data_IF_912955535706
#
_entry.id   IF_912955535706
#
_cell.length_a   1.000
_cell.length_b   1.000
_cell.length_c   1.000
_cell.angle_alpha   90.00
_cell.angle_beta   90.00
_cell.angle_gamma   90.00
#
_symmetry.space_group_name_H-M   'P 1'
#
loop_
_entity.id
_entity.type
_entity.pdbx_description
1 polymer ?
#
# COMPACT_ATOMS: atom_id res chain seq x y z
N UNK A 1 -66.56 64.04 -13.58
CA UNK A 1 -65.15 63.46 -14.17
C UNK A 1 -64.49 62.57 -13.34
N UNK A 2 -64.35 61.14 -14.25
CA UNK A 2 -63.83 60.45 -13.25
C UNK A 2 -62.35 60.13 -13.47
N UNK A 3 -61.52 59.70 -12.48
CA UNK A 3 -60.61 59.59 -11.83
C UNK A 3 -60.36 58.09 -12.56
N UNK A 4 -59.15 57.87 -13.87
CA UNK A 4 -58.89 56.89 -13.91
C UNK A 4 -57.34 56.68 -13.41
N UNK A 5 -57.28 55.89 -12.63
CA UNK A 5 -55.50 55.25 -11.53
C UNK A 5 -54.90 54.79 -12.56
N UNK A 6 -53.73 55.03 -13.05
CA UNK A 6 -52.41 54.62 -14.01
C UNK A 6 -51.99 53.57 -13.03
N UNK A 7 -52.18 52.17 -13.35
CA UNK A 7 -51.45 51.05 -12.86
C UNK A 7 -50.39 51.19 -13.86
N UNK A 8 -49.18 51.34 -12.72
CA UNK A 8 -47.92 51.20 -13.08
C UNK A 8 -47.26 49.93 -14.39
N UNK A 9 -46.26 50.65 -14.81
CA UNK A 9 -45.82 49.68 -16.32
C UNK A 9 -44.46 48.67 -15.62
N UNK A 10 -44.59 48.32 -14.27
CA UNK A 10 -43.25 47.32 -13.90
C UNK A 10 -44.18 46.04 -13.56
N UNK A 11 -45.29 46.27 -13.18
CA UNK A 11 -46.22 45.19 -12.70
C UNK A 11 -46.33 44.10 -14.03
N UNK A 12 -46.49 44.61 -15.10
CA UNK A 12 -46.90 43.71 -16.61
C UNK A 12 -45.91 42.71 -17.15
N UNK A 13 -44.42 43.28 -16.74
CA UNK A 13 -43.38 42.42 -17.29
C UNK A 13 -42.98 41.41 -16.00
N UNK A 14 -43.23 41.43 -14.92
CA UNK A 14 -42.74 40.71 -13.63
C UNK A 14 -43.81 39.52 -14.50
N UNK A 15 -45.12 39.71 -14.21
CA UNK A 15 -46.11 38.96 -14.58
C UNK A 15 -45.66 37.94 -15.76
N UNK A 16 -45.48 38.73 -16.93
CA UNK A 16 -45.41 37.69 -18.07
C UNK A 16 -44.48 36.80 -18.30
N UNK A 17 -42.67 37.35 -17.46
CA UNK A 17 -42.07 36.56 -16.82
C UNK A 17 -42.04 35.26 -16.09
N UNK A 18 -43.11 35.25 -15.11
CA UNK A 18 -43.65 34.39 -14.18
C UNK A 18 -44.69 33.31 -15.25
N UNK A 19 -45.18 33.44 -15.80
CA UNK A 19 -46.28 32.79 -16.64
C UNK A 19 -45.10 31.92 -17.66
N UNK A 20 -44.28 32.43 -18.14
CA UNK A 20 -43.29 31.95 -19.03
C UNK A 20 -42.30 30.96 -18.26
N UNK A 21 -42.31 31.35 -17.12
CA UNK A 21 -41.48 30.39 -16.44
C UNK A 21 -42.13 29.06 -16.08
N UNK A 22 -43.70 29.36 -15.43
CA UNK A 22 -44.55 28.16 -15.42
C UNK A 22 -44.54 27.19 -16.46
N UNK A 23 -44.88 27.86 -17.75
CA UNK A 23 -44.94 27.19 -18.72
C UNK A 23 -43.58 26.18 -19.27
N UNK A 24 -42.32 26.56 -19.22
CA UNK A 24 -41.44 26.15 -18.84
C UNK A 24 -40.92 24.95 -17.80
N UNK A 25 -41.37 25.44 -16.97
CA UNK A 25 -41.31 24.49 -15.64
C UNK A 25 -42.09 23.02 -15.99
N UNK A 26 -43.70 23.33 -16.75
CA UNK A 26 -44.71 22.13 -16.82
C UNK A 26 -43.80 21.23 -17.84
N UNK A 27 -42.82 21.90 -18.88
CA UNK A 27 -42.25 20.85 -19.86
C UNK A 27 -40.97 20.02 -19.19
N UNK A 28 -40.40 20.96 -18.28
CA UNK A 28 -39.26 20.23 -17.52
C UNK A 28 -39.56 19.45 -16.95
N UNK A 29 -40.97 19.39 -15.87
CA UNK A 29 -41.00 18.35 -14.94
C UNK A 29 -41.36 17.05 -16.03
N UNK A 30 -42.06 17.08 -17.16
CA UNK A 30 -42.62 15.97 -18.52
C UNK A 30 -40.98 15.34 -18.94
N UNK A 31 -40.15 15.93 -18.58
CA UNK A 31 -38.74 15.24 -18.99
C UNK A 31 -37.80 14.76 -17.89
N UNK A 32 -37.81 15.42 -16.75
CA UNK A 32 -36.87 14.97 -15.68
C UNK A 32 -37.34 14.48 -14.23
N UNK A 33 -36.81 13.48 -13.68
CA UNK A 33 -37.12 13.26 -12.20
C UNK A 33 -37.57 14.31 -11.72
N UNK A 34 -38.40 14.30 -10.96
CA UNK A 34 -39.67 15.41 -9.87
C UNK A 34 -38.39 15.52 -8.65
N UNK A 35 -38.31 14.47 -8.24
CA UNK A 35 -37.29 14.62 -7.10
C UNK A 35 -35.75 15.51 -7.08
N UNK A 36 -35.27 15.12 -8.01
CA UNK A 36 -34.20 15.83 -8.36
C UNK A 36 -34.53 17.15 -8.85
N UNK A 37 -35.72 17.81 -9.85
CA UNK A 37 -36.10 19.21 -10.14
C UNK A 37 -36.28 19.78 -8.89
N UNK A 38 -37.05 19.35 -7.75
CA UNK A 38 -37.39 19.61 -6.64
C UNK A 38 -35.80 20.03 -5.80
N UNK A 39 -35.15 19.15 -5.56
CA UNK A 39 -33.88 19.46 -4.94
C UNK A 39 -33.07 20.71 -5.46
N UNK A 40 -32.80 20.24 -7.13
CA UNK A 40 -32.33 21.84 -7.48
C UNK A 40 -33.14 22.78 -7.47
N UNK A 41 -34.32 23.67 -7.05
CA UNK A 41 -34.67 24.06 -6.75
C UNK A 41 -34.37 24.74 -5.37
N UNK A 42 -34.79 23.68 -4.30
CA UNK A 42 -33.93 24.11 -3.17
C UNK A 42 -32.92 24.35 -3.01
N UNK A 43 -31.83 23.56 -3.64
CA UNK A 43 -30.01 24.62 -3.69
C UNK A 43 -30.35 25.84 -4.41
N UNK A 44 -31.69 26.46 -4.62
CA UNK A 44 -31.22 27.98 -5.19
C UNK A 44 -31.96 28.93 -4.37
N UNK A 45 -32.26 28.47 -3.54
CA UNK A 45 -32.48 29.16 -2.11
C UNK A 45 -33.83 30.23 -2.15
N UNK A 46 -34.55 29.87 -3.30
CA UNK A 46 -35.57 30.17 -4.07
C UNK A 46 -37.04 29.85 -3.90
N UNK A 47 -37.63 30.19 -2.44
CA UNK A 47 -38.83 29.60 -1.72
C UNK A 47 -40.13 29.28 -2.79
N UNK A 48 -40.36 30.14 -3.47
CA UNK A 48 -41.30 30.79 -4.85
C UNK A 48 -40.89 29.57 -5.79
N UNK A 49 -39.71 29.75 -6.28
CA UNK A 49 -39.61 28.82 -7.02
C UNK A 49 -39.40 27.15 -6.50
N UNK A 50 -39.42 27.02 -5.46
CA UNK A 50 -39.35 25.87 -4.70
C UNK A 50 -41.13 24.93 -4.67
N UNK A 51 -41.91 26.10 -4.24
CA UNK A 51 -43.20 25.76 -3.92
C UNK A 51 -43.74 25.35 -5.49
N UNK A 52 -43.46 26.45 -6.34
CA UNK A 52 -43.65 26.21 -7.59
C UNK A 52 -43.39 24.50 -8.28
N UNK A 53 -42.82 24.35 -8.07
CA UNK A 53 -42.46 22.44 -8.41
C UNK A 53 -42.72 22.08 -7.78
N UNK A 54 -42.82 22.14 -6.49
CA UNK A 54 -43.49 21.49 -5.34
C UNK A 54 -45.35 20.63 -5.88
N UNK A 55 -45.99 22.38 -6.36
CA UNK A 55 -46.95 21.99 -6.74
C UNK A 55 -47.67 21.52 -7.89
N UNK A 56 -46.67 21.59 -8.97
CA UNK A 56 -47.02 21.05 -10.07
C UNK A 56 -46.19 19.67 -10.09
N UNK A 57 -45.65 19.30 -9.24
CA UNK A 57 -44.61 17.93 -9.15
C UNK A 57 -45.93 16.66 -8.66
N UNK A 58 -46.79 17.16 -8.16
CA UNK A 58 -47.23 16.04 -7.03
C UNK A 58 -46.69 15.64 -6.20
N UNK A 59 -46.12 15.96 -5.57
CA UNK A 59 -45.53 15.72 -3.98
C UNK A 59 -46.76 16.39 -2.65
N UNK A 60 -46.54 15.52 -2.38
CA UNK A 60 -47.73 15.44 -0.68
C UNK A 60 -47.22 17.02 -0.21
N UNK A 61 -48.24 17.47 0.09
CA UNK A 61 -47.59 19.03 1.09
C UNK A 61 -47.47 18.59 1.97
N UNK A 62 -47.73 17.86 3.00
CA UNK A 62 -47.45 17.62 4.04
C UNK A 62 -46.13 16.92 4.42
N UNK A 63 -45.42 16.44 3.55
CA UNK A 63 -43.86 16.50 3.53
C UNK A 63 -43.12 17.56 2.95
N UNK A 64 -43.28 18.51 2.22
CA UNK A 64 -42.42 19.22 1.88
C UNK A 64 -42.89 20.97 2.59
N UNK A 65 -43.92 21.29 3.04
CA UNK A 65 -44.48 22.65 3.96
C UNK A 65 -43.73 22.47 5.17
N UNK A 66 -43.91 21.28 6.01
CA UNK A 66 -43.54 21.75 7.54
C UNK A 66 -41.93 21.76 7.22
N UNK A 67 -41.71 21.31 6.56
CA UNK A 67 -40.15 21.68 6.47
C UNK A 67 -39.72 22.79 5.97
N UNK A 68 -40.13 23.29 4.77
CA UNK A 68 -40.11 25.02 4.02
C UNK A 68 -40.08 25.55 5.15
N UNK A 69 -41.81 25.03 6.17
CA UNK A 69 -42.03 26.54 7.34
C UNK A 69 -40.70 26.59 8.90
N UNK A 70 -39.74 25.44 8.37
CA UNK A 70 -38.91 25.61 9.43
C UNK A 70 -37.80 25.76 9.37
N UNK A 71 -37.55 25.41 7.89
CA UNK A 71 -36.56 26.65 7.21
C UNK A 71 -36.45 28.30 6.90
N UNK A 72 -37.61 28.80 6.90
CA UNK A 72 -38.25 30.07 6.56
C UNK A 72 -37.88 30.86 7.92
N UNK A 73 -38.08 30.38 9.24
CA UNK A 73 -37.74 30.70 10.92
C UNK A 73 -36.39 30.81 10.95
N UNK A 74 -35.18 30.49 10.11
CA UNK A 74 -33.58 30.56 10.37
C UNK A 74 -33.59 31.72 9.75
N UNK A 75 -32.18 31.80 10.81
CA UNK A 75 -31.39 32.85 9.59
C UNK A 75 -30.72 32.47 8.83
N UNK A 76 -30.40 33.49 7.72
CA UNK A 76 -29.85 33.53 6.11
C UNK A 76 -29.03 32.15 5.95
N UNK A 77 -27.60 32.28 6.64
CA UNK A 77 -26.77 31.64 6.63
C UNK A 77 -27.13 29.96 7.13
N UNK A 78 -27.44 29.87 8.36
CA UNK A 78 -27.92 28.89 8.88
C UNK A 78 -29.11 28.15 8.24
N UNK A 79 -30.16 28.73 7.41
CA UNK A 79 -30.94 28.32 6.97
C UNK A 79 -30.25 27.49 5.23
N UNK A 80 -29.29 28.25 5.03
CA UNK A 80 -28.69 27.56 3.33
C UNK A 80 -27.70 26.51 4.15
N UNK A 81 -27.33 26.66 5.11
CA UNK A 81 -26.54 25.66 5.58
C UNK A 81 -27.41 24.18 5.66
N UNK A 82 -28.59 24.35 6.38
CA UNK A 82 -29.93 23.18 6.75
C UNK A 82 -30.06 22.42 5.03
N UNK A 83 -30.23 23.67 4.49
CA UNK A 83 -30.57 23.26 2.82
C UNK A 83 -29.30 22.26 2.19
N UNK A 84 -28.43 23.20 2.06
CA UNK A 84 -27.25 22.04 1.37
C UNK A 84 -27.03 21.01 1.99
N UNK A 85 -27.04 20.65 3.53
CA UNK A 85 -26.85 19.61 4.06
C UNK A 85 -28.19 18.58 4.14
N UNK A 86 -29.11 18.84 3.83
CA UNK A 86 -30.17 18.09 3.49
C UNK A 86 -29.77 17.48 2.15
N UNK A 87 -29.13 18.36 1.55
CA UNK A 87 -29.17 18.03 -0.62
C UNK A 87 -27.83 16.95 -0.44
N UNK A 88 -27.23 16.89 0.64
CA UNK A 88 -25.63 16.49 0.15
C UNK A 88 -24.83 17.13 -0.14
N UNK A 89 -24.91 18.48 -0.25
CA UNK A 89 -24.05 19.45 -0.96
C UNK A 89 -22.52 20.09 0.67
N UNK A 90 -22.51 19.20 0.79
CA UNK A 90 -21.53 19.58 2.38
C UNK A 90 -20.14 20.00 2.30
N UNK A 91 -19.60 20.71 0.88
CA UNK A 91 -19.31 21.78 0.96
C UNK A 91 -19.65 23.02 1.17
N UNK A 92 -20.58 22.98 0.22
CA UNK A 92 -21.44 24.38 0.22
C UNK A 92 -21.91 24.78 1.87
N UNK A 93 -22.37 23.72 2.33
CA UNK A 93 -22.90 23.49 3.42
C UNK A 93 -22.24 24.15 4.72
N UNK A 94 -20.80 24.02 4.67
CA UNK A 94 -20.11 24.44 5.23
C UNK A 94 -19.88 25.60 5.21
N UNK A 95 -19.39 26.05 3.78
CA UNK A 95 -19.55 27.70 3.50
C UNK A 95 -20.15 28.53 4.36
N UNK A 96 -21.90 28.22 4.45
CA UNK A 96 -22.72 29.04 4.73
C UNK A 96 -22.67 29.12 6.46
N UNK A 97 -22.72 27.29 7.18
CA UNK A 97 -22.20 27.64 8.32
C UNK A 97 -21.17 28.33 8.35
N UNK A 98 -20.01 28.96 8.01
CA UNK A 98 -19.10 29.59 8.73
C UNK A 98 -19.53 30.62 8.88
N UNK A 99 -20.52 31.26 7.84
CA UNK A 99 -21.09 32.65 8.10
C UNK A 99 -21.92 32.57 8.69
N UNK A 100 -22.41 31.78 9.98
CA UNK A 100 -24.11 31.88 10.65
C UNK A 100 -23.50 32.84 12.04
N UNK A 101 -22.47 32.70 12.12
CA UNK A 101 -22.17 33.64 13.11
C UNK A 101 -21.09 33.11 14.24
N UNK A 102 -20.54 33.66 15.15
CA UNK A 102 -20.05 32.66 16.15
C UNK A 102 -20.15 31.46 16.93
N UNK A 103 -21.45 31.62 17.26
CA UNK A 103 -22.30 30.43 18.12
C UNK A 103 -22.41 29.55 17.37
N UNK A 104 -21.99 29.52 16.36
CA UNK A 104 -22.23 27.91 15.43
C UNK A 104 -20.31 27.58 14.74
N UNK A 105 -19.84 28.75 15.62
CA UNK A 105 -18.42 28.08 15.46
C UNK A 105 -18.04 26.80 16.12
N UNK A 106 -18.53 26.13 16.80
CA UNK A 106 -18.01 25.07 17.25
C UNK A 106 -19.01 23.47 16.58
N UNK A 107 -20.22 24.12 16.34
CA UNK A 107 -20.86 22.97 15.71
C UNK A 107 -20.58 23.01 14.05
N UNK A 108 -19.70 24.08 13.36
CA UNK A 108 -19.08 24.20 11.75
C UNK A 108 -17.74 23.32 12.23
N UNK A 109 -17.26 23.00 13.56
CA UNK A 109 -15.63 22.48 13.66
C UNK A 109 -15.98 20.60 13.43
N UNK A 110 -17.19 20.84 13.95
CA UNK A 110 -17.70 19.27 14.65
C UNK A 110 -18.21 18.82 13.11
N UNK A 111 -18.78 19.66 12.19
CA UNK A 111 -19.52 19.27 10.94
C UNK A 111 -18.09 19.13 9.68
N UNK A 112 -16.99 19.54 9.93
CA UNK A 112 -16.10 18.97 9.29
C UNK A 112 -15.46 17.80 9.38
N UNK A 113 -15.60 17.83 10.95
CA UNK A 113 -14.70 16.12 11.69
C UNK A 113 -15.57 15.16 11.10
N UNK A 114 -17.42 14.80 11.17
CA UNK A 114 -18.21 13.98 10.40
C UNK A 114 -18.02 14.09 9.05
N UNK A 115 -17.85 15.06 8.39
CA UNK A 115 -17.67 14.84 6.64
C UNK A 115 -16.42 14.92 6.11
N UNK A 116 -15.46 14.86 6.96
CA UNK A 116 -14.07 14.87 6.43
C UNK A 116 -13.79 15.89 5.84
N UNK A 117 -14.28 17.34 5.94
CA UNK A 117 -14.06 18.23 4.85
C UNK A 117 -13.13 19.18 5.08
N UNK A 118 -11.76 18.62 5.92
CA UNK A 118 -10.53 19.51 6.63
C UNK A 118 -10.05 20.58 5.25
N UNK A 119 -9.80 20.10 3.94
CA UNK A 119 -9.38 20.70 2.79
C UNK A 119 -10.25 22.42 2.54
N UNK A 120 -11.52 21.88 2.62
CA UNK A 120 -12.72 23.00 2.75
C UNK A 120 -12.38 23.91 3.38
N UNK A 121 -12.51 23.46 4.65
CA UNK A 121 -12.15 24.31 6.30
C UNK A 121 -11.37 25.43 5.98
N UNK A 122 -9.57 24.72 6.12
CA UNK A 122 -8.71 25.32 5.69
C UNK A 122 -9.22 26.76 4.69
N UNK A 123 -9.36 26.31 3.56
CA UNK A 123 -9.73 27.44 2.44
C UNK A 123 -10.73 28.39 2.82
N UNK A 124 -11.71 27.71 3.77
CA UNK A 124 -13.15 28.75 4.20
C UNK A 124 -12.76 29.80 5.31
N UNK A 125 -11.35 29.35 5.81
CA UNK A 125 -10.83 30.25 7.21
C UNK A 125 -9.30 30.91 6.80
N UNK A 126 -9.34 31.17 5.45
CA UNK A 126 -8.32 31.83 4.82
C UNK A 126 -8.01 33.34 5.90
N UNK A 127 -9.13 33.81 5.68
CA UNK A 127 -8.71 35.45 5.91
C UNK A 127 -9.09 35.44 7.78
N UNK A 128 -9.27 34.49 8.34
CA UNK A 128 -9.36 34.39 9.79
C UNK A 128 -8.33 33.27 10.46
N UNK A 129 -7.33 34.10 11.28
CA UNK A 129 -5.76 33.21 11.23
C UNK A 129 -6.13 32.31 12.69
N UNK A 130 -6.89 32.30 13.43
CA UNK A 130 -7.56 31.77 14.82
C UNK A 130 -7.96 30.84 13.96
N UNK A 131 -9.27 30.84 13.34
CA UNK A 131 -9.78 29.72 13.02
C UNK A 131 -9.17 28.86 11.91
N UNK A 132 -8.43 29.40 10.85
CA UNK A 132 -7.46 28.65 10.23
C UNK A 132 -6.67 27.58 10.82
N UNK A 133 -5.72 28.30 12.05
CA UNK A 133 -4.87 27.11 12.75
C UNK A 133 -5.65 25.97 13.10
N UNK A 134 -7.01 26.17 14.00
CA UNK A 134 -7.88 25.21 14.33
C UNK A 134 -8.50 24.70 13.34
N UNK A 135 -8.96 24.80 12.24
CA UNK A 135 -9.29 24.05 11.41
C UNK A 135 -7.41 22.78 10.23
N UNK A 136 -6.55 23.70 10.76
CA UNK A 136 -5.32 22.67 9.91
C UNK A 136 -4.75 22.13 11.19
N UNK A 137 -5.23 22.67 12.43
CA UNK A 137 -4.87 21.37 13.74
C UNK A 137 -5.93 20.24 13.54
N UNK A 138 -7.34 20.37 13.37
CA UNK A 138 -8.10 19.39 13.23
C UNK A 138 -7.80 18.52 11.91
N UNK A 139 -7.29 18.92 10.98
CA UNK A 139 -7.13 18.42 9.58
C UNK A 139 -5.57 17.30 10.47
N UNK A 140 -4.60 17.95 10.99
CA UNK A 140 -3.55 17.39 11.55
C UNK A 140 -3.68 16.10 12.38
N UNK A 141 -4.45 15.97 13.25
CA UNK A 141 -5.23 15.33 13.83
C UNK A 141 -5.69 13.73 13.22
N UNK A 142 -6.60 14.91 12.06
CA UNK A 142 -7.59 13.34 11.39
C UNK A 142 -6.41 12.41 10.75
N UNK A 143 -5.04 13.28 10.20
CA UNK A 143 -4.06 12.59 10.01
C UNK A 143 -2.84 11.77 10.69
N UNK A 144 -2.82 11.94 12.00
CA UNK A 144 -2.03 11.24 12.49
C UNK A 144 -3.21 9.96 12.85
N UNK A 145 -4.58 10.37 13.20
CA UNK A 145 -5.37 8.80 13.09
C UNK A 145 -5.19 7.61 12.22
N UNK A 146 -4.97 8.14 10.70
CA UNK A 146 -4.56 7.51 9.84
C UNK A 146 -3.09 7.28 9.47
N UNK A 147 -1.54 7.43 10.73
CA UNK A 147 -0.79 6.95 10.58
C UNK A 147 -0.19 8.09 9.17
N UNK A 148 -0.38 9.15 9.36
CA UNK A 148 0.20 9.93 8.16
C UNK A 148 0.69 10.93 8.77
N UNK A 149 1.89 10.53 9.65
CA UNK A 149 2.51 11.43 10.70
C UNK A 149 3.42 12.21 9.69
N UNK A 150 3.68 12.43 9.04
CA UNK A 150 4.99 13.52 8.22
C UNK A 150 4.24 14.49 7.61
N UNK A 151 2.89 14.25 6.77
CA UNK A 151 2.13 15.13 6.36
C UNK A 151 1.22 16.18 7.96
N UNK A 152 0.89 15.27 9.03
CA UNK A 152 0.12 15.47 9.87
C UNK A 152 1.62 16.72 10.98
N UNK A 153 2.87 16.44 10.71
CA UNK A 153 3.73 17.13 11.56
C UNK A 153 3.99 18.26 11.07
N UNK A 154 3.43 18.55 9.46
CA UNK A 154 4.10 19.95 8.37
C UNK A 154 2.37 20.67 8.38
N UNK A 155 1.18 20.12 8.80
CA UNK A 155 -0.05 20.90 9.10
C UNK A 155 0.00 21.58 10.51
N UNK A 156 0.64 21.00 11.95
CA UNK A 156 0.94 21.23 13.07
C UNK A 156 1.95 22.39 12.95
N UNK A 157 2.78 22.48 12.34
CA UNK A 157 3.43 23.45 11.97
C UNK A 157 3.04 24.84 11.48
N UNK A 158 2.02 24.55 10.12
CA UNK A 158 1.81 25.64 9.50
C UNK A 158 0.11 25.97 10.62
N UNK A 159 0.00 25.53 11.75
CA UNK A 159 -0.99 25.90 12.28
C UNK A 159 -0.05 26.67 14.33
N UNK A 160 1.21 26.72 13.98
CA UNK A 160 2.03 26.79 14.59
C UNK A 160 1.59 26.33 15.95
N UNK A 161 1.81 24.76 15.81
CA UNK A 161 1.40 23.94 17.17
C UNK A 161 2.22 23.21 17.26
N UNK A 162 3.83 23.34 17.45
CA UNK A 162 5.10 23.34 17.45
C UNK A 162 5.07 21.85 18.23
N UNK A 163 4.47 21.63 19.61
CA UNK A 163 4.93 20.23 20.26
C UNK A 163 4.24 19.49 19.68
N UNK A 164 3.08 19.29 19.11
CA UNK A 164 2.13 18.40 18.42
C UNK A 164 2.61 18.30 16.70
N UNK A 165 3.78 19.23 16.29
CA UNK A 165 4.47 19.09 14.95
C UNK A 165 5.59 17.50 15.52
N UNK A 166 6.20 18.02 16.54
CA UNK A 166 7.22 17.29 17.15
C UNK A 166 7.07 15.75 17.45
N UNK A 167 5.49 16.01 18.38
CA UNK A 167 5.19 14.77 18.54
C UNK A 167 4.80 13.58 17.51
N UNK A 168 4.13 14.36 16.39
CA UNK A 168 4.01 13.68 14.76
C UNK A 168 4.89 13.14 14.14
N UNK A 169 5.62 13.84 14.29
CA UNK A 169 7.48 13.74 13.30
C UNK A 169 8.48 12.74 14.03
N UNK A 170 7.76 12.44 15.61
CA UNK A 170 8.81 11.56 16.08
C UNK A 170 7.86 10.14 16.40
N UNK A 171 6.97 10.40 16.19
CA UNK A 171 6.36 8.67 15.90
C UNK A 171 5.99 8.76 14.29
N UNK A 172 6.09 9.33 13.60
CA UNK A 172 7.00 9.09 11.73
C UNK A 172 8.29 8.52 11.95
N UNK A 173 9.09 8.03 12.81
CA UNK A 173 10.42 8.50 12.46
C UNK A 173 10.91 9.38 11.33
N UNK A 174 10.73 10.53 11.77
CA UNK A 174 11.06 11.62 11.13
C UNK A 174 12.09 12.60 12.07
N UNK A 175 12.67 12.18 12.44
CA UNK A 175 14.02 12.56 13.17
C UNK A 175 14.29 14.17 13.45
N UNK A 176 15.20 14.14 12.32
CA UNK A 176 15.22 15.70 11.87
C UNK A 176 14.19 16.62 11.96
N UNK A 177 13.37 16.56 11.55
CA UNK A 177 12.42 17.52 12.01
C UNK A 177 12.34 17.66 12.86
N UNK A 178 12.01 16.55 13.74
CA UNK A 178 11.61 16.54 15.41
C UNK A 178 12.70 17.46 16.23
N UNK A 179 13.84 16.97 15.79
CA UNK A 179 15.03 17.57 16.85
C UNK A 179 15.04 18.61 16.11
N UNK A 180 14.78 19.12 15.23
CA UNK A 180 14.99 20.78 14.83
C UNK A 180 13.86 21.15 15.20
N UNK A 181 12.70 21.15 15.21
CA UNK A 181 11.71 21.91 16.45
C UNK A 181 11.96 22.06 17.98
N UNK A 182 12.48 20.85 18.24
CA UNK A 182 13.36 20.52 19.65
C UNK A 182 14.26 21.70 20.44
N UNK A 183 15.17 22.11 19.17
CA UNK A 183 16.01 22.89 19.25
C UNK A 183 15.76 24.25 19.23
N UNK A 184 14.86 24.48 18.36
CA UNK A 184 14.62 26.27 18.03
C UNK A 184 13.45 26.33 19.19
N UNK A 185 12.48 24.99 19.92
CA UNK A 185 11.76 25.77 21.38
C UNK A 185 12.60 25.73 22.42
N UNK A 186 13.93 25.23 22.19
CA UNK A 186 14.99 25.75 23.48
C UNK A 186 14.26 24.07 24.55
N UNK A 187 14.33 23.01 23.87
CA UNK A 187 13.95 21.98 24.88
C UNK A 187 15.31 21.45 25.61
N UNK A 188 14.90 21.32 26.85
CA UNK A 188 16.04 21.12 27.99
C UNK A 188 16.79 19.68 27.30
N UNK A 189 18.41 19.82 27.14
CA UNK A 189 19.19 18.32 26.84
C UNK A 189 19.18 17.04 27.01
N UNK A 190 18.20 17.00 28.51
CA UNK A 190 17.96 15.82 28.82
C UNK A 190 16.38 15.29 28.25
N UNK A 191 16.09 15.67 28.19
CA UNK A 191 14.59 15.69 27.20
C UNK A 191 15.05 15.28 26.09
N UNK A 192 15.94 16.24 25.58
CA UNK A 192 16.53 15.89 23.92
C UNK A 192 17.30 14.51 23.68
N UNK A 193 18.14 14.51 25.03
CA UNK A 193 18.76 12.57 25.06
C UNK A 193 17.79 11.69 25.34
N UNK A 194 16.76 11.86 26.17
CA UNK A 194 15.62 11.25 26.21
C UNK A 194 14.82 10.55 25.02
N UNK A 195 14.36 11.71 24.48
CA UNK A 195 13.80 11.29 23.24
C UNK A 195 14.88 10.80 21.95
N UNK A 196 16.26 11.39 22.35
CA UNK A 196 16.71 10.63 21.23
C UNK A 196 17.11 8.81 21.35
N UNK A 197 17.22 8.34 22.86
CA UNK A 197 17.17 7.33 23.37
C UNK A 197 15.94 6.51 22.84
N UNK A 198 14.56 6.80 22.78
CA UNK A 198 13.78 6.12 22.63
C UNK A 198 13.51 6.08 21.27
N UNK A 199 13.61 6.88 19.95
CA UNK A 199 13.98 6.99 18.39
C UNK A 199 14.70 5.97 18.34
N UNK A 200 16.18 5.57 18.63
CA UNK A 200 16.81 4.86 18.37
C UNK A 200 16.29 3.40 18.94
N UNK A 201 15.72 3.11 19.90
CA UNK A 201 15.54 1.57 20.28
C UNK A 201 14.10 1.70 18.82
N UNK A 202 13.28 2.45 18.22
CA UNK A 202 12.16 2.58 17.31
C UNK A 202 12.81 1.83 15.93
N UNK A 203 14.61 2.25 15.94
CA UNK A 203 14.87 2.52 14.52
C UNK A 203 15.98 1.33 14.69
N UNK A 204 16.19 0.91 15.79
CA UNK A 204 16.62 -0.77 15.76
C UNK A 204 15.81 -1.42 15.51
N UNK A 205 14.35 -1.53 16.07
CA UNK A 205 13.07 -2.46 15.97
C UNK A 205 13.40 -2.53 14.24
N UNK A 206 13.11 -1.09 13.89
CA UNK A 206 12.94 -1.55 12.30
C UNK A 206 14.39 -1.23 11.49
N UNK A 207 15.49 -2.19 12.23
CA UNK A 207 16.42 -2.35 11.89
C UNK A 207 17.14 -1.16 10.67
N UNK A 208 16.69 0.27 10.97
CA UNK A 208 17.80 1.39 11.03
C UNK A 208 18.87 1.84 11.65
N UNK A 209 19.76 0.80 11.97
CA UNK A 209 20.32 0.77 13.02
C UNK A 209 21.89 2.32 12.36
N UNK A 210 21.56 2.71 11.56
CA UNK A 210 22.37 3.74 10.92
C UNK A 210 22.11 5.01 11.25
N UNK A 211 20.64 5.08 11.48
CA UNK A 211 20.06 6.33 12.19
C UNK A 211 19.70 6.36 13.66
N UNK A 212 19.57 4.95 13.86
CA UNK A 212 19.59 4.77 15.44
C UNK A 212 21.01 5.59 16.28
N UNK A 213 22.22 5.11 15.12
CA UNK A 213 23.49 5.37 15.80
C UNK A 213 23.40 7.14 15.87
N UNK A 214 22.93 7.38 14.32
CA UNK A 214 23.62 8.89 14.44
C UNK A 214 22.24 9.50 15.53
N UNK A 215 21.71 9.49 15.89
CA UNK A 215 20.82 10.08 16.86
C UNK A 215 21.31 10.13 17.99
N UNK A 216 21.56 8.29 18.50
CA UNK A 216 22.42 8.55 19.59
C UNK A 216 23.24 9.69 19.79
N UNK A 217 24.18 10.37 18.77
CA UNK A 217 25.40 10.79 18.81
C UNK A 217 25.26 12.15 18.68
N UNK A 218 24.20 12.36 17.72
CA UNK A 218 23.80 13.89 17.29
C UNK A 218 22.90 14.48 18.66
N UNK A 219 22.10 13.82 19.03
CA UNK A 219 21.24 14.53 20.49
C UNK A 219 21.45 13.63 21.78
N UNK A 220 21.29 12.35 21.77
CA UNK A 220 21.84 11.54 23.13
C UNK A 220 22.93 11.45 23.64
N UNK A 221 24.09 12.39 22.93
CA UNK A 221 25.29 11.87 23.70
C UNK A 221 25.90 11.28 23.89
N UNK A 222 25.30 9.55 23.40
CA UNK A 222 25.72 8.63 24.49
C UNK A 222 26.41 7.69 23.07
N UNK A 223 27.96 8.00 22.73
CA UNK A 223 29.15 7.25 21.51
C UNK A 223 28.97 5.74 22.12
N UNK A 224 28.47 5.43 23.17
CA UNK A 224 28.87 4.20 23.87
C UNK A 224 27.48 3.17 23.22
N UNK A 225 26.71 3.46 23.59
CA UNK A 225 24.99 3.00 22.62
C UNK A 225 25.10 2.83 21.43
N UNK A 226 25.71 4.16 20.45
CA UNK A 226 25.62 4.43 19.09
C UNK A 226 26.92 3.29 18.24
N UNK A 227 27.99 3.15 19.20
CA UNK A 227 28.65 1.95 18.84
C UNK A 227 28.32 0.60 19.37
N UNK A 228 27.45 0.51 20.05
CA UNK A 228 26.38 -0.74 20.01
C UNK A 228 25.55 -1.00 18.26
N UNK A 229 24.84 0.17 18.75
CA UNK A 229 24.05 0.28 17.27
C UNK A 229 24.61 -0.29 16.06
N UNK A 230 25.81 0.55 15.73
CA UNK A 230 26.71 0.24 14.47
C UNK A 230 27.26 -0.87 14.70
N UNK A 231 27.32 -1.73 15.59
CA UNK A 231 27.73 -3.45 15.42
C UNK A 231 26.51 -4.18 15.10
N UNK A 232 25.29 -3.71 15.91
CA UNK A 232 24.44 -4.34 15.79
C UNK A 232 23.82 -4.33 14.24
N UNK A 233 24.32 -3.22 13.76
CA UNK A 233 24.32 -3.43 11.97
C UNK A 233 25.17 -3.85 11.05
N UNK A 234 25.73 -4.16 11.40
CA UNK A 234 27.43 -4.98 10.87
C UNK A 234 28.14 -3.83 10.00
N UNK A 235 28.01 -2.45 10.56
CA UNK A 235 28.43 -1.07 10.26
C UNK A 235 29.85 -0.83 10.90
N UNK A 236 30.70 -1.94 10.63
CA UNK A 236 32.20 -1.87 11.30
C UNK A 236 33.09 -0.44 11.45
N UNK A 237 33.38 -0.12 9.89
CA UNK A 237 34.08 1.18 9.73
C UNK A 237 33.60 2.32 10.98
N UNK A 238 32.04 2.44 10.82
CA UNK A 238 31.78 3.81 11.85
C UNK A 238 31.93 3.74 13.25
N UNK A 239 31.42 2.76 13.36
CA UNK A 239 31.36 1.62 14.94
C UNK A 239 33.09 2.27 15.38
N UNK A 240 34.31 1.65 14.46
CA UNK A 240 35.58 1.92 14.73
C UNK A 240 35.85 3.36 14.90
N UNK A 241 35.23 4.37 14.01
CA UNK A 241 35.61 5.93 13.78
C UNK A 241 34.55 6.66 15.53
N UNK A 242 33.69 6.02 15.24
CA UNK A 242 33.13 6.80 16.59
C UNK A 242 33.55 6.10 18.26
N UNK A 243 33.88 4.89 18.56
CA UNK A 243 34.60 4.65 19.28
C UNK A 243 36.21 5.52 19.50
N UNK A 244 36.96 5.88 18.42
CA UNK A 244 38.05 6.40 18.63
C UNK A 244 37.55 7.91 18.82
N UNK A 245 36.80 8.18 17.63
CA UNK A 245 36.45 10.00 17.97
C UNK A 245 36.15 10.30 19.39
N UNK A 246 35.25 9.82 19.68
CA UNK A 246 34.76 9.93 21.14
C UNK A 246 35.44 9.55 22.43
N UNK A 247 36.57 9.49 21.96
CA UNK A 247 37.58 8.72 23.17
C UNK A 247 37.33 7.61 24.10
N UNK A 248 36.68 6.91 23.58
CA UNK A 248 36.17 5.13 24.11
C UNK A 248 37.19 4.28 23.44
N UNK A 249 38.25 3.87 23.36
CA UNK A 249 39.03 3.19 22.07
C UNK A 249 38.98 1.90 23.24
N UNK A 250 38.22 1.82 24.09
CA UNK A 250 38.24 -0.02 25.47
C UNK A 250 36.70 -0.56 24.49
N UNK A 251 36.28 0.49 23.95
CA UNK A 251 35.26 -0.39 22.89
C UNK A 251 35.31 -1.31 22.07
N UNK A 252 36.40 -1.03 21.44
CA UNK A 252 37.41 -1.31 20.23
C UNK A 252 37.26 -3.15 20.63
N UNK A 253 38.16 -3.27 21.65
CA UNK A 253 38.64 -4.56 22.34
C UNK A 253 37.36 -4.85 22.91
N UNK A 254 36.46 -4.18 23.76
CA UNK A 254 34.92 -5.48 24.60
C UNK A 254 33.80 -5.18 23.84
N UNK A 255 33.88 -4.54 22.56
CA UNK A 255 32.60 -4.88 22.46
C UNK A 255 32.53 -4.96 20.71
N UNK A 256 33.45 -4.22 19.86
CA UNK A 256 33.64 -4.19 18.28
C UNK A 256 34.20 -5.24 18.06
N UNK A 257 35.06 -5.52 18.49
CA UNK A 257 36.09 -7.05 17.81
C UNK A 257 35.19 -8.21 18.45
N UNK A 258 34.95 -8.44 19.84
CA UNK A 258 33.51 -9.44 20.01
C UNK A 258 32.80 -9.67 18.64
N UNK A 259 31.79 -8.78 18.60
CA UNK A 259 30.83 -8.29 17.31
C UNK A 259 31.44 -8.91 15.93
N UNK A 260 32.67 -7.96 15.25
CA UNK A 260 32.53 -8.90 14.16
C UNK A 260 33.30 -10.34 14.36
N UNK A 261 34.14 -10.88 15.29
CA UNK A 261 34.01 -12.12 15.35
C UNK A 261 32.60 -13.20 15.44
N UNK A 262 31.52 -12.26 16.04
CA UNK A 262 30.65 -13.07 16.12
C UNK A 262 29.68 -13.12 14.49
N UNK A 263 30.06 -11.57 13.88
CA UNK A 263 29.48 -11.58 13.06
C UNK A 263 30.11 -12.32 11.62
N UNK A 264 31.08 -12.57 11.82
CA UNK A 264 31.84 -13.83 11.08
C UNK A 264 31.65 -14.75 11.29
N UNK A 265 30.90 -15.39 12.48
CA UNK A 265 30.36 -16.62 12.73
C UNK A 265 29.41 -16.71 12.04
N UNK A 266 28.39 -16.06 11.92
CA UNK A 266 27.29 -16.04 11.71
C UNK A 266 27.24 -15.90 10.65
N UNK A 267 27.86 -14.82 9.46
CA UNK A 267 27.66 -15.02 7.90
C UNK A 267 28.54 -16.45 7.57
N UNK A 268 29.38 -17.07 7.98
CA UNK A 268 30.06 -18.01 7.51
C UNK A 268 29.02 -18.85 7.70
N UNK A 269 28.10 -19.36 8.93
CA UNK A 269 26.85 -20.54 8.67
C UNK A 269 25.95 -20.07 7.59
N UNK A 270 25.90 -18.91 7.72
CA UNK A 270 24.33 -18.39 7.08
C UNK A 270 24.84 -18.47 5.00
N UNK A 271 26.57 -18.92 4.64
CA UNK A 271 27.36 -18.82 4.04
C UNK A 271 27.05 -20.82 3.50
N UNK A 272 27.21 -20.96 4.41
CA UNK A 272 27.19 -23.25 4.53
C UNK A 272 25.96 -23.21 4.39
N UNK A 273 24.73 -22.77 4.70
CA UNK A 273 23.51 -23.12 4.76
C UNK A 273 23.09 -22.56 3.45
N UNK A 274 23.67 -21.67 3.00
CA UNK A 274 22.78 -21.35 1.27
C UNK A 274 23.77 -22.25 0.47
N UNK A 275 25.21 -23.00 0.83
CA UNK A 275 25.50 -23.85 0.07
C UNK A 275 24.21 -25.31 0.15
N UNK A 276 24.50 -25.62 0.96
CA UNK A 276 23.77 -26.79 1.43
C UNK A 276 22.25 -26.92 1.05
N UNK A 277 21.84 -25.98 0.82
CA UNK A 277 20.43 -25.59 0.23
C UNK A 277 20.45 -25.78 -1.07
N UNK A 278 21.26 -24.51 -1.54
CA UNK A 278 21.63 -24.88 -3.06
C UNK A 278 21.97 -26.27 -3.62
N UNK A 279 22.97 -26.85 -2.88
CA UNK A 279 23.03 -27.94 -3.34
C UNK A 279 21.79 -29.35 -3.74
N UNK A 280 21.32 -29.28 -2.27
CA UNK A 280 20.35 -29.90 -2.10
C UNK A 280 19.14 -29.68 -3.21
N UNK A 281 18.64 -28.86 -3.63
CA UNK A 281 17.70 -28.02 -4.20
C UNK A 281 17.77 -27.84 -5.82
N UNK A 282 19.13 -28.44 -5.98
CA UNK A 282 19.69 -28.31 -7.86
C UNK A 282 19.57 -29.77 -7.47
N UNK A 283 20.11 -30.95 -6.45
CA UNK A 283 19.91 -32.58 -6.91
C UNK A 283 18.47 -32.54 -6.61
N UNK A 284 17.75 -31.97 -6.09
CA UNK A 284 16.31 -32.28 -6.40
C UNK A 284 15.52 -32.22 -7.67
N UNK A 285 16.29 -30.83 -8.18
CA UNK A 285 15.63 -30.28 -9.34
C UNK A 285 16.11 -31.20 -10.88
N UNK A 286 17.04 -31.93 -10.70
CA UNK A 286 17.22 -32.63 -11.12
C UNK A 286 16.81 -34.10 -11.16
N UNK A 287 16.23 -34.69 -10.09
CA UNK A 287 15.51 -35.89 -9.98
C UNK A 287 14.01 -35.38 -10.19
N UNK A 288 13.84 -34.52 -10.26
CA UNK A 288 12.16 -33.74 -10.59
C UNK A 288 12.47 -34.15 -12.22
N UNK A 289 13.07 -33.47 -13.19
CA UNK A 289 13.45 -33.15 -14.88
C UNK A 289 13.35 -34.37 -14.99
N UNK A 290 14.30 -35.99 -14.36
CA UNK A 290 14.80 -36.94 -14.99
C UNK A 290 13.07 -37.97 -15.11
N UNK A 291 12.30 -37.25 -13.80
CA UNK A 291 11.01 -37.97 -13.61
C UNK A 291 9.60 -37.15 -14.14
N UNK A 292 9.87 -36.19 -15.09
CA UNK A 292 9.23 -35.20 -15.92
C UNK A 292 9.27 -36.30 -17.59
N UNK A 293 10.71 -36.44 -17.61
CA UNK A 293 11.37 -36.84 -19.05
C UNK A 293 10.79 -38.45 -18.73
N UNK A 294 11.42 -39.23 -17.99
CA UNK A 294 10.15 -40.47 -18.12
C UNK A 294 9.30 -40.65 -18.43
N UNK A 295 8.27 -40.25 -17.38
CA UNK A 295 6.78 -39.90 -17.56
C UNK A 295 6.52 -39.16 -19.08
N UNK A 296 6.89 -38.39 -19.53
CA UNK A 296 6.90 -38.16 -20.69
C UNK A 296 6.63 -39.08 -22.06
N UNK A 297 8.46 -39.77 -21.60
CA UNK A 297 8.41 -40.77 -22.89
C UNK A 297 7.69 -42.13 -22.79
N UNK A 298 7.34 -42.13 -21.25
CA UNK A 298 6.49 -43.29 -21.18
C UNK A 298 4.97 -43.65 -21.70
N UNK A 299 4.07 -42.27 -22.32
CA UNK A 299 3.47 -42.18 -22.89
C UNK A 299 1.85 -42.03 -22.45
N UNK A 300 2.08 -41.64 -20.66
CA UNK A 300 1.40 -41.13 -19.95
C UNK A 300 1.25 -39.52 -19.78
N UNK A 301 2.02 -38.84 -20.26
CA UNK A 301 2.12 -37.11 -20.86
C UNK A 301 1.16 -37.44 -21.57
N UNK A 302 -0.53 -37.66 -21.66
CA UNK A 302 -1.39 -36.42 -22.88
C UNK A 302 -1.04 -35.33 -22.09
N UNK A 303 -1.41 -34.21 -22.73
CA UNK A 303 -1.47 -32.89 -22.90
C UNK A 303 -2.29 -32.29 -21.51
N UNK A 304 -1.71 -32.12 -20.32
CA UNK A 304 -2.45 -31.62 -19.55
C UNK A 304 -2.63 -30.22 -20.03
N UNK A 305 -3.38 -29.89 -20.82
CA UNK A 305 -4.11 -28.56 -21.28
C UNK A 305 -4.51 -27.98 -20.09
N UNK A 306 -3.98 -27.06 -19.50
CA UNK A 306 -4.22 -26.33 -18.03
C UNK A 306 -5.29 -25.31 -18.30
N UNK A 307 -5.70 -25.39 -19.73
CA UNK A 307 -7.11 -24.23 -19.61
C UNK A 307 -7.91 -25.27 -19.54
N UNK A 308 -8.14 -26.86 -19.55
CA UNK A 308 -9.35 -27.54 -19.60
C UNK A 308 -9.89 -27.76 -18.23
N UNK A 309 -8.51 -28.24 -17.19
CA UNK A 309 -8.93 -28.04 -16.12
C UNK A 309 -9.55 -27.39 -15.18
N UNK A 310 -9.79 -25.86 -15.63
CA UNK A 310 -10.67 -24.86 -14.94
C UNK A 310 -12.07 -25.13 -15.54
N UNK A 311 -12.48 -25.69 -16.26
CA UNK A 311 -13.84 -25.91 -16.98
C UNK A 311 -14.78 -27.47 -16.52
N UNK A 312 -13.95 -28.54 -16.17
CA UNK A 312 -14.66 -29.17 -15.55
C UNK A 312 -14.84 -29.25 -14.37
N UNK A 313 -14.36 -28.56 -13.32
CA UNK A 313 -14.96 -27.57 -11.93
C UNK A 313 -15.99 -26.73 -11.93
N UNK A 314 -16.77 -26.33 -13.18
CA UNK A 314 -17.72 -25.59 -13.02
C UNK A 314 -19.10 -26.20 -13.71
N UNK A 315 -19.17 -27.07 -14.40
CA UNK A 315 -20.21 -28.16 -14.56
C UNK A 315 -21.10 -28.97 -13.76
N UNK A 316 -21.89 -27.61 -13.14
CA UNK A 316 -23.04 -28.51 -12.56
C UNK A 316 -24.34 -28.02 -13.15
N UNK A 317 -24.37 -28.61 -14.59
CA UNK A 317 -25.75 -28.57 -15.35
C UNK A 317 -25.69 -29.57 -16.18
N UNK A 318 -25.08 -31.07 -16.38
CA UNK A 318 -25.59 -31.82 -16.75
C UNK A 318 -25.71 -33.51 -15.51
N UNK A 319 -26.78 -33.58 -15.12
CA UNK A 319 -27.34 -34.08 -14.56
C UNK A 319 -29.13 -34.05 -15.14
N UNK A 320 -28.78 -34.29 -16.52
CA UNK A 320 -30.78 -34.56 -16.86
C UNK A 320 -30.83 -35.83 -17.54
N UNK A 321 -31.47 -36.79 -17.17
CA UNK A 321 -32.46 -37.84 -17.49
C UNK A 321 -31.10 -38.96 -16.42
N UNK A 322 -31.48 -39.67 -15.84
CA UNK A 322 -32.81 -41.32 -15.77
C UNK A 322 -34.36 -40.93 -14.81
N UNK A 323 -35.52 -41.15 -15.36
CA UNK A 323 -36.41 -41.66 -14.31
C UNK A 323 -37.18 -41.50 -13.00
N UNK A 324 -37.87 -40.72 -12.57
CA UNK A 324 -39.12 -41.18 -12.35
C UNK A 324 -40.10 -39.82 -12.08
N UNK A 325 -41.35 -39.43 -12.78
CA UNK A 325 -42.15 -38.94 -12.44
C UNK A 325 -43.10 -39.15 -11.14
N UNK A 326 -43.10 -37.70 -10.21
CA UNK A 326 -44.29 -37.37 -9.58
C UNK A 326 -44.26 -36.52 -8.47
N UNK A 327 -45.24 -35.41 -8.86
CA UNK A 327 -45.61 -34.56 -7.59
C UNK A 327 -44.66 -33.15 -7.75
N UNK A 328 -46.37 -31.84 -8.08
CA UNK A 328 -46.08 -30.93 -7.77
C UNK A 328 -45.08 -29.61 -7.42
N UNK A 329 -45.93 -28.59 -8.39
CA UNK A 329 -45.43 -27.63 -8.77
C UNK A 329 -45.11 -26.59 -7.40
N UNK A 330 -44.02 -25.81 -7.54
CA UNK A 330 -43.83 -24.22 -7.64
C UNK A 330 -42.70 -23.31 -8.26
N UNK A 331 -43.19 -22.51 -8.66
CA UNK A 331 -42.06 -21.60 -9.09
C UNK A 331 -41.07 -20.61 -7.82
N UNK A 332 -40.44 -20.47 -7.62
CA UNK A 332 -39.41 -18.83 -7.26
C UNK A 332 -38.08 -19.21 -7.84
N UNK A 333 -37.83 -18.04 -7.97
CA UNK A 333 -37.53 -17.39 -9.06
C UNK A 333 -36.47 -16.45 -8.36
N UNK A 334 -34.82 -17.09 -8.18
CA UNK A 334 -33.73 -15.81 -8.24
C UNK A 334 -33.30 -15.35 -6.89
N UNK A 335 -32.74 -15.28 -5.71
CA UNK A 335 -32.21 -14.56 -5.17
C UNK A 335 -31.08 -14.98 -4.79
N UNK A 336 -29.83 -14.26 -4.68
CA UNK A 336 -28.45 -14.25 -4.22
C UNK A 336 -27.21 -14.64 -4.89
N UNK A 337 -26.74 -14.26 -5.69
CA UNK A 337 -25.54 -14.34 -6.48
C UNK A 337 -24.68 -13.63 -5.86
N UNK A 338 -23.92 -13.66 -4.53
CA UNK A 338 -22.77 -12.99 -3.97
C UNK A 338 -22.11 -13.60 -3.04
N UNK A 339 -22.23 -14.88 -2.68
CA UNK A 339 -21.77 -15.70 -1.94
C UNK A 339 -20.20 -16.61 -2.35
N UNK A 340 -20.23 -16.62 -4.01
CA UNK A 340 -19.23 -16.98 -4.52
C UNK A 340 -17.99 -16.52 -4.96
N UNK A 341 -17.58 -15.14 -5.11
CA UNK A 341 -16.53 -14.46 -5.70
C UNK A 341 -15.67 -14.87 -4.02
N UNK A 342 -16.08 -14.69 -2.77
CA UNK A 342 -15.25 -15.29 -1.83
C UNK A 342 -14.41 -16.48 -1.47
N UNK A 343 -15.22 -17.16 -2.18
CA UNK A 343 -14.78 -18.65 -2.00
C UNK A 343 -14.03 -18.75 -3.22
N UNK A 344 -14.38 -18.86 -4.44
CA UNK A 344 -12.95 -18.45 -5.21
C UNK A 344 -11.95 -17.97 -5.37
N UNK A 345 -11.53 -16.66 -4.61
CA UNK A 345 -10.55 -15.70 -4.62
C UNK A 345 -9.58 -16.88 -2.78
N UNK A 346 -10.48 -17.60 -2.01
CA UNK A 346 -10.10 -17.90 -1.24
C UNK A 346 -9.35 -19.38 -1.16
N UNK A 347 -9.66 -19.81 -2.46
CA UNK A 347 -9.12 -21.27 -3.46
C UNK A 347 -7.97 -20.72 -4.13
N UNK A 348 -8.48 -19.95 -4.38
CA UNK A 348 -7.03 -19.58 -5.60
C UNK A 348 -5.65 -18.73 -5.24
N UNK A 349 -6.48 -18.31 -3.77
CA UNK A 349 -5.52 -18.25 -2.75
C UNK A 349 -5.05 -19.53 -2.45
N UNK A 350 -5.54 -20.59 -1.98
CA UNK A 350 -4.88 -21.37 -1.55
C UNK A 350 -4.39 -22.51 -2.54
N UNK A 351 -4.31 -22.34 -4.07
CA UNK A 351 -4.13 -22.96 -4.93
C UNK A 351 -2.77 -22.76 -5.15
N UNK A 352 -2.92 -20.99 -5.04
CA UNK A 352 -1.37 -20.62 -5.26
C UNK A 352 -0.15 -20.29 -4.40
N UNK A 353 -0.80 -20.76 -2.82
CA UNK A 353 0.24 -20.80 -1.72
C UNK A 353 0.11 -22.45 -1.52
N UNK A 354 -0.29 -23.77 -2.11
CA UNK A 354 -0.22 -24.90 -3.14
C UNK A 354 1.09 -24.87 -4.00
N UNK A 355 1.35 -24.16 -4.59
CA UNK A 355 2.06 -23.63 -5.96
C UNK A 355 3.08 -23.15 -5.15
N UNK A 356 3.08 -22.30 -4.61
CA UNK A 356 4.62 -21.52 -3.82
C UNK A 356 4.45 -22.10 -2.81
N UNK A 357 4.36 -23.09 -2.25
CA UNK A 357 4.68 -24.13 -1.37
C UNK A 357 5.76 -26.15 -1.58
N UNK A 358 5.57 -25.76 -3.43
CA UNK A 358 6.00 -26.74 -3.98
C UNK A 358 5.29 -28.19 -3.49
N UNK A 359 4.15 -28.03 -2.83
CA UNK A 359 2.86 -29.35 -2.04
C UNK A 359 2.92 -30.18 -3.02
N UNK A 360 2.29 -29.61 -4.54
CA UNK A 360 1.55 -30.22 -5.39
C UNK A 360 2.65 -30.99 -6.74
N UNK A 361 3.03 -31.70 -6.80
CA UNK A 361 4.21 -32.81 -7.87
C UNK A 361 4.32 -31.81 -9.40
N UNK A 362 3.28 -31.30 -9.25
CA UNK A 362 3.11 -30.27 -11.07
C UNK A 362 3.56 -29.28 -10.94
N UNK A 363 3.65 -28.92 -10.05
CA UNK A 363 4.55 -27.72 -9.22
C UNK A 363 5.99 -27.36 -8.92
N UNK A 364 6.21 -28.63 -8.82
CA UNK A 364 7.58 -28.77 -8.25
C UNK A 364 8.68 -28.33 -8.16
N UNK A 365 8.86 -28.68 -9.49
CA UNK A 365 9.88 -27.92 -10.49
C UNK A 365 10.23 -26.24 -10.42
N UNK A 366 8.86 -25.77 -10.84
CA UNK A 366 8.48 -24.30 -10.52
C UNK A 366 8.50 -23.44 -9.47
N UNK A 367 8.28 -24.25 -8.48
CA UNK A 367 9.24 -23.88 -6.86
C UNK A 367 10.49 -23.95 -6.77
N UNK A 368 11.17 -24.71 -7.07
CA UNK A 368 12.52 -25.18 -6.93
C UNK A 368 13.18 -24.40 -7.80
N UNK A 369 13.02 -23.67 -8.94
CA UNK A 369 13.68 -22.85 -9.91
C UNK A 369 13.05 -21.34 -9.14
N UNK A 370 12.02 -21.37 -8.79
CA UNK A 370 11.70 -20.00 -8.42
C UNK A 370 12.62 -19.61 -7.06
N UNK A 371 12.97 -20.92 -5.97
CA UNK A 371 13.96 -20.60 -5.02
C UNK A 371 15.04 -20.58 -5.33
N UNK A 372 15.99 -21.25 -6.27
CA UNK A 372 17.19 -21.06 -6.89
C UNK A 372 17.23 -19.77 -7.48
N UNK A 373 15.90 -19.28 -7.70
CA UNK A 373 16.23 -17.68 -7.89
C UNK A 373 16.51 -16.40 -6.77
N UNK A 374 15.92 -17.12 -5.48
CA UNK A 374 16.15 -16.41 -4.27
C UNK A 374 17.63 -16.55 -3.52
N UNK A 375 18.03 -17.67 -3.72
CA UNK A 375 19.16 -18.22 -3.56
C UNK A 375 20.15 -17.26 -4.17
N UNK A 376 19.94 -17.06 -5.62
CA UNK A 376 20.71 -15.94 -6.50
C UNK A 376 20.65 -14.55 -6.17
N UNK A 377 19.30 -13.77 -5.89
CA UNK A 377 19.11 -12.92 -5.25
C UNK A 377 19.76 -12.56 -4.13
N UNK A 378 19.63 -13.04 -2.83
CA UNK A 378 20.18 -13.39 -2.08
C UNK A 378 21.75 -13.20 -2.11
N UNK A 379 22.37 -13.75 -2.89
CA UNK A 379 23.85 -13.81 -2.68
C UNK A 379 24.41 -12.77 -3.32
N UNK A 380 23.75 -12.21 -4.21
CA UNK A 380 24.36 -10.52 -4.57
C UNK A 380 24.43 -9.39 -3.49
N UNK A 381 22.84 -9.78 -2.91
CA UNK A 381 22.38 -8.71 -1.99
C UNK A 381 23.58 -8.61 -0.74
N UNK A 382 23.94 -10.11 -0.41
CA UNK A 382 24.91 -9.98 0.71
C UNK A 382 26.17 -9.28 0.97
N UNK A 383 26.62 -9.52 -0.61
CA UNK A 383 28.32 -9.23 -1.30
C UNK A 383 28.95 -7.65 -0.28
N UNK A 384 27.99 -6.74 -0.05
CA UNK A 384 28.56 -5.21 0.31
C UNK A 384 28.57 -5.92 1.96
N UNK A 385 27.82 -6.56 2.75
CA UNK A 385 28.13 -6.90 4.14
C UNK A 385 29.60 -7.56 3.95
N UNK A 386 29.82 -8.80 2.93
CA UNK A 386 31.27 -9.61 3.58
C UNK A 386 32.21 -8.74 3.01
N UNK A 387 32.06 -7.76 2.39
CA UNK A 387 33.30 -6.90 1.87
C UNK A 387 33.77 -5.67 3.32
N UNK A 388 32.78 -5.34 4.02
CA UNK A 388 32.41 -4.90 4.75
C UNK A 388 33.19 -5.89 6.11
N UNK A 389 32.81 -6.98 6.18
CA UNK A 389 33.33 -7.78 7.03
C UNK A 389 34.66 -7.58 6.84
N UNK A 390 35.06 -8.37 5.58
CA UNK A 390 36.52 -8.91 5.56
C UNK A 390 37.36 -7.92 6.05
N UNK A 391 37.44 -6.32 5.04
CA UNK A 391 37.88 -6.00 5.62
C UNK A 391 37.92 -5.16 7.31
N UNK A 392 37.23 -5.70 8.31
CA UNK A 392 37.10 -5.09 9.35
C UNK A 392 38.06 -6.09 10.25
N UNK A 393 37.89 -7.76 9.36
CA UNK A 393 38.64 -8.67 10.17
C UNK A 393 40.46 -8.41 9.22
N UNK A 394 40.29 -8.07 8.87
CA UNK A 394 41.80 -7.41 8.06
C UNK A 394 42.40 -6.37 8.85
N UNK A 395 41.63 -5.38 9.56
CA UNK A 395 41.86 -4.47 10.56
C UNK A 395 42.16 -4.80 11.47
N UNK A 396 41.48 -5.85 12.21
CA UNK A 396 41.75 -6.42 13.57
C UNK A 396 42.74 -7.92 13.43
N UNK A 397 43.64 -8.19 12.74
CA UNK A 397 44.45 -8.87 12.23
C UNK A 397 43.86 -10.56 12.14
N UNK A 398 42.60 -10.64 11.93
CA UNK A 398 42.56 -11.58 11.98
C UNK A 398 41.93 -12.45 10.29
N UNK A 399 43.08 -12.25 10.12
CA UNK A 399 43.14 -12.93 8.80
C UNK A 399 43.20 -13.88 8.18
N UNK A 400 42.92 -14.83 9.10
CA UNK A 400 42.90 -16.69 8.79
C UNK A 400 41.45 -16.65 8.70
N UNK A 401 40.85 -15.82 9.19
CA UNK A 401 39.22 -15.42 9.40
C UNK A 401 39.15 -15.07 8.13
N UNK A 402 39.03 -13.97 7.64
CA UNK A 402 38.90 -13.21 6.58
C UNK A 402 39.11 -14.15 5.28
N UNK A 403 40.08 -15.07 5.10
CA UNK A 403 40.58 -15.60 4.03
C UNK A 403 39.57 -16.66 4.16
N UNK A 404 39.18 -17.47 4.93
CA UNK A 404 38.24 -18.99 5.16
C UNK A 404 36.93 -17.95 4.49
N UNK A 405 36.83 -16.62 5.12
CA UNK A 405 35.64 -16.29 4.16
C UNK A 405 35.08 -15.80 3.17
N UNK A 406 36.37 -15.38 2.56
CA UNK A 406 36.52 -15.34 1.16
C UNK A 406 36.74 -16.07 0.18
N UNK A 407 36.91 -17.53 0.90
CA UNK A 407 37.31 -18.57 0.28
C UNK A 407 35.59 -19.08 0.07
N UNK A 408 35.15 -19.45 1.20
CA UNK A 408 33.68 -19.86 1.24
C UNK A 408 32.56 -19.17 0.75
N UNK A 409 32.85 -17.79 0.63
CA UNK A 409 31.75 -16.73 -0.07
C UNK A 409 32.15 -17.26 -1.80
N UNK A 410 33.36 -17.28 -2.11
CA UNK A 410 34.14 -17.71 -3.63
C UNK A 410 33.74 -19.07 -4.30
N UNK A 411 33.61 -20.11 -3.12
CA UNK A 411 32.83 -21.55 -3.61
C UNK A 411 31.44 -21.09 -4.14
N UNK A 412 30.75 -20.66 -2.83
CA UNK A 412 29.24 -20.40 -3.20
C UNK A 412 29.66 -19.85 -4.03
N UNK A 413 29.77 -18.67 -4.69
CA UNK A 413 29.54 -18.27 -6.33
C UNK A 413 29.58 -19.00 -7.56
N UNK A 414 31.35 -19.96 -6.83
CA UNK A 414 31.36 -20.26 -7.92
C UNK A 414 30.34 -21.55 -7.90
N UNK A 415 29.72 -22.53 -7.38
CA UNK A 415 28.85 -23.51 -7.20
C UNK A 415 27.37 -22.90 -7.78
N UNK A 416 27.24 -21.84 -7.15
CA UNK A 416 26.39 -21.14 -8.15
C UNK A 416 26.44 -20.78 -9.56
N UNK A 417 27.13 -20.14 -10.40
CA UNK A 417 27.76 -19.98 -11.21
C UNK A 417 27.80 -21.46 -11.81
N UNK A 418 28.36 -22.47 -11.75
CA UNK A 418 28.27 -23.32 -12.58
C UNK A 418 26.76 -24.16 -12.52
N UNK A 419 26.05 -24.31 -11.51
CA UNK A 419 24.77 -24.41 -11.47
C UNK A 419 23.54 -23.74 -12.15
N UNK A 420 23.90 -22.12 -12.90
CA UNK A 420 22.92 -21.73 -13.63
C UNK A 420 22.62 -22.33 -14.99
N UNK A 421 23.52 -22.92 -15.10
CA UNK A 421 22.72 -23.23 -16.74
C UNK A 421 22.17 -24.38 -16.94
N UNK A 422 22.65 -25.53 -15.68
CA UNK A 422 21.63 -26.39 -15.27
C UNK A 422 20.41 -26.50 -14.85
N UNK A 423 20.50 -25.37 -14.01
CA UNK A 423 19.00 -24.82 -13.24
C UNK A 423 17.78 -24.02 -13.92
N UNK A 424 18.68 -23.02 -14.63
CA UNK A 424 17.95 -21.95 -15.73
C UNK A 424 18.16 -22.13 -17.17
N UNK A 425 18.50 -23.15 -18.18
CA UNK A 425 18.85 -23.27 -19.47
C UNK A 425 17.48 -23.70 -19.26
N UNK A 426 17.33 -23.71 -20.96
CA UNK A 426 16.22 -24.67 -21.87
C UNK A 426 16.72 -25.84 -21.60
N UNK A 427 15.53 -26.75 -21.61
CA UNK A 427 15.87 -28.23 -21.37
C UNK A 427 16.12 -28.31 -23.36
N UNK A 428 17.24 -28.86 -23.53
CA UNK A 428 17.55 -29.02 -24.80
C UNK A 428 17.03 -30.79 -24.86
N UNK A 429 15.05 -30.17 -25.79
CA UNK A 429 14.18 -31.58 -26.32
C UNK A 429 15.73 -32.25 -27.36
N UNK A 430 15.53 -33.48 -27.27
CA UNK A 430 15.94 -34.27 -28.00
C UNK A 430 15.42 -34.04 -29.63
N UNK A 431 16.08 -33.92 -30.43
CA UNK A 431 16.10 -33.33 -31.96
C UNK A 431 14.70 -34.24 -32.20
N UNK A 432 13.63 -34.10 -32.45
CA UNK A 432 12.33 -35.63 -33.30
C UNK A 432 13.30 -35.99 -34.41
N UNK A 433 13.60 -37.76 -34.00
CA UNK A 433 14.02 -38.16 -34.66
C UNK A 433 13.26 -38.31 -35.95
N UNK A 434 14.27 -38.57 -37.69
CA UNK A 434 13.45 -38.78 -38.42
C UNK A 434 12.41 -39.36 -38.77
N UNK A 435 12.47 -40.85 -37.64
CA UNK A 435 11.06 -41.92 -37.56
C UNK A 435 10.31 -40.86 -36.87
N UNK A 436 10.34 -40.38 -35.86
CA UNK A 436 9.58 -40.05 -35.24
C UNK A 436 8.64 -38.49 -35.86
N UNK A 437 9.48 -38.21 -36.61
CA UNK A 437 8.26 -36.84 -37.32
C UNK A 437 7.83 -37.60 -38.43
N UNK A 438 8.19 -39.15 -39.29
CA UNK A 438 7.28 -38.94 -40.18
C UNK A 438 6.22 -39.97 -39.31
N UNK A 439 6.32 -40.77 -38.20
CA UNK A 439 4.88 -40.97 -37.28
C UNK A 439 4.43 -39.95 -37.32
N UNK A 440 4.90 -38.79 -36.41
CA UNK A 440 3.70 -37.89 -36.38
C UNK A 440 3.04 -37.07 -36.99
N UNK A 441 3.38 -36.92 -38.94
CA UNK A 441 3.29 -36.67 -39.57
C UNK A 441 1.90 -37.76 -40.53
N UNK A 442 2.33 -39.15 -40.03
CA UNK A 442 1.25 -40.23 -40.48
C UNK A 442 -0.18 -40.00 -39.21
N UNK A 443 0.09 -39.84 -38.41
CA UNK A 443 -0.75 -39.89 -37.55
C UNK A 443 -1.95 -38.33 -37.06
N UNK A 444 -1.21 -37.68 -38.41
CA UNK A 444 -2.10 -36.00 -38.25
C UNK A 444 -1.85 -34.90 -36.74
N UNK A 445 -0.71 -35.87 -35.92
CA UNK A 445 -0.77 -35.16 -34.95
C UNK A 445 -0.04 -33.65 -34.99
N UNK A 446 -0.23 -32.41 -34.03
CA UNK A 446 0.17 -31.28 -34.24
C UNK A 446 1.93 -31.40 -33.82
N UNK A 447 2.45 -30.08 -34.48
CA UNK A 447 3.67 -30.19 -33.93
C UNK A 447 3.87 -29.98 -32.38
N UNK A 448 4.99 -30.70 -32.10
CA UNK A 448 5.15 -29.95 -30.33
C UNK A 448 5.38 -28.41 -30.18
N UNK A 449 4.26 -28.27 -29.12
CA UNK A 449 4.76 -26.89 -28.77
C UNK A 449 5.87 -25.76 -28.51
N UNK A 450 6.05 -24.68 -29.03
CA UNK A 450 7.70 -24.28 -28.79
C UNK A 450 7.51 -24.35 -27.12
N UNK A 451 9.18 -24.37 -27.04
CA UNK A 451 9.38 -24.43 -25.73
C UNK A 451 8.59 -22.76 -24.93
N UNK A 452 7.83 -23.44 -23.05
CA UNK A 452 7.67 -22.23 -22.81
C UNK A 452 8.75 -20.94 -22.93
N UNK A 453 8.74 -19.76 -22.82
CA UNK A 453 9.91 -19.15 -23.08
C UNK A 453 10.57 -19.03 -21.96
N UNK A 454 11.80 -18.36 -22.69
CA UNK A 454 13.44 -18.53 -21.87
C UNK A 454 13.35 -18.14 -20.54
N UNK A 455 13.24 -19.17 -19.35
CA UNK A 455 13.40 -18.54 -18.26
C UNK A 455 14.41 -17.79 -17.75
N UNK A 456 14.29 -16.42 -17.74
CA UNK A 456 14.86 -15.30 -17.19
C UNK A 456 16.38 -15.91 -16.42
N UNK A 457 17.42 -16.26 -16.88
CA UNK A 457 18.43 -16.22 -16.17
C UNK A 457 18.89 -15.34 -15.01
N UNK A 458 18.98 -15.57 -13.45
CA UNK A 458 19.15 -14.58 -12.88
C UNK A 458 20.64 -13.90 -13.46
N UNK A 459 21.08 -13.14 -13.04
CA UNK A 459 22.54 -12.62 -13.09
C UNK A 459 23.34 -12.22 -12.37
N UNK A 460 24.09 -12.84 -11.84
CA UNK A 460 25.32 -13.17 -10.71
C UNK A 460 26.34 -11.31 -10.87
N UNK A 461 26.14 -10.63 -9.74
CA UNK A 461 26.59 -9.56 -10.03
C UNK A 461 28.16 -9.55 -9.80
N UNK A 462 28.93 -8.87 -10.85
CA UNK A 462 30.11 -8.67 -10.82
C UNK A 462 30.60 -7.66 -10.06
N UNK A 463 30.12 -6.95 -8.71
CA UNK A 463 30.79 -6.39 -8.24
C UNK A 463 32.01 -6.74 -7.15
N UNK A 464 33.12 -6.38 -7.42
CA UNK A 464 34.08 -6.87 -6.60
C UNK A 464 33.39 -6.72 -4.98
N UNK A 465 33.96 -8.40 -4.30
CA UNK A 465 33.10 -8.11 -2.83
C UNK A 465 34.66 -8.40 -1.99
N UNK A 466 35.53 -9.43 -2.91
CA UNK A 466 36.96 -10.00 -2.07
C UNK A 466 37.52 -8.99 -1.85
N UNK A 467 39.03 -8.94 -1.26
CA UNK A 467 40.08 -8.21 -1.34
C UNK A 467 41.38 -8.75 -1.57
N UNK A 468 41.86 -8.43 -2.60
CA UNK A 468 43.10 -9.33 -4.02
C UNK A 468 44.58 -9.32 -2.75
N UNK A 469 44.36 -8.67 -1.49
CA UNK A 469 45.53 -9.31 -0.96
C UNK A 469 45.67 -10.66 -0.06
N UNK A 470 44.27 -11.22 0.12
CA UNK A 470 43.94 -12.53 0.32
C UNK A 470 43.65 -13.77 -0.42
N UNK A 471 43.85 -13.18 -1.97
CA UNK A 471 43.75 -14.33 -3.05
C UNK A 471 44.90 -15.23 -3.38
#
# INVERSE_FOLDING_TARGET
>A
MAHQTQKSPKKTAAEHGAEAAESALKYVIFLADVDKLYDFALGMYDFSLVLMVAQHSQKDPREYLPFLSSLQKLEKHYQRFRIDDHLGRHEKALGHLSLAGEQYYRDCMAYVKTHFLYKAAVRIFEGDESKRRDALTLYADYLVERSEFENAGLLYLMASARSSAMDAYRKGGVWRQAFAIAAEDGVAADIVAEMAEEMAEEFAEARLFADAARVLIDYGKNPVAAVKMFVRGSLWADATRVAHMSGHSDLLESTVKPGIMDGSTQLMDDVREMTATFDKQRARLREVRIRNAKKAADGDGGPIDDTLDNIDMFSDTSSMATTRITGASSSQASRTTNRTSRTSSKIRRKAERKRAAGKDPAFEEEFLVNNMRKIVTKSNDFRGDVQCLIRALLANSQVERARALQQAVGALVAQIRDGLQEVFGTPVMPQETREEFRKRTLEGLPPPAPPAGAVDIPVLSTTPWGVPMLD
#
